data_IF_909356976845
#
_entry.id   IF_909356976845
#
_cell.length_a   1.000
_cell.length_b   1.000
_cell.length_c   1.000
_cell.angle_alpha   90.00
_cell.angle_beta   90.00
_cell.angle_gamma   90.00
#
_symmetry.space_group_name_H-M   'P 1'
#
loop_
_entity.id
_entity.type
_entity.pdbx_description
1 polymer ?
#
# COMPACT_ATOMS: atom_id res chain seq x y z
N UNK A 1 -71.08 3.00 28.83
CA UNK A 1 -70.27 2.65 27.39
C UNK A 1 -69.31 3.51 27.84
N UNK A 2 -68.08 2.41 27.94
CA UNK A 2 -66.40 3.53 27.98
C UNK A 2 -65.78 3.12 26.79
N UNK A 3 -65.69 4.19 25.98
CA UNK A 3 -64.89 3.71 24.23
C UNK A 3 -63.19 4.32 24.82
N UNK A 4 -62.73 2.71 24.34
CA UNK A 4 -61.08 2.81 25.01
C UNK A 4 -60.53 3.15 23.28
N UNK A 5 -59.73 3.70 23.21
CA UNK A 5 -59.23 4.71 22.57
C UNK A 5 -57.35 3.97 22.15
N UNK A 6 -57.55 3.03 21.17
CA UNK A 6 -56.17 2.34 20.90
C UNK A 6 -55.76 3.14 20.32
N UNK A 7 -54.63 3.68 21.09
CA UNK A 7 -52.92 4.18 20.43
C UNK A 7 -52.56 3.37 19.54
N UNK A 8 -52.23 3.63 18.29
CA UNK A 8 -51.63 2.86 17.04
C UNK A 8 -50.10 3.84 17.15
N UNK A 9 -49.27 3.28 18.36
CA UNK A 9 -47.54 4.32 17.73
C UNK A 9 -47.23 3.46 16.17
N UNK A 10 -47.38 4.30 15.65
CA UNK A 10 -46.04 3.83 14.05
C UNK A 10 -44.71 4.32 14.63
N UNK A 11 -43.98 2.91 14.73
CA UNK A 11 -42.65 2.73 14.71
C UNK A 11 -41.78 3.38 13.66
N UNK A 12 -41.64 4.91 13.26
CA UNK A 12 -40.80 4.66 12.51
C UNK A 12 -39.56 4.17 12.19
N UNK A 13 -39.21 3.67 11.51
CA UNK A 13 -37.65 2.41 11.24
C UNK A 13 -37.21 3.70 10.48
N UNK A 14 -36.58 4.19 10.62
CA UNK A 14 -35.52 5.51 10.12
C UNK A 14 -34.11 4.25 9.27
N UNK A 15 -34.12 4.39 8.09
CA UNK A 15 -32.98 3.61 7.93
C UNK A 15 -31.53 3.95 7.90
N UNK A 16 -30.93 3.41 9.07
CA UNK A 16 -29.23 4.11 8.85
C UNK A 16 -28.76 3.40 8.11
N UNK A 17 -28.43 4.31 6.89
CA UNK A 17 -27.75 4.41 5.70
C UNK A 17 -26.17 4.25 6.21
N UNK A 18 -25.68 3.47 7.25
CA UNK A 18 -24.07 3.49 7.38
C UNK A 18 -23.66 4.05 6.20
N UNK A 19 -23.16 5.23 5.61
CA UNK A 19 -21.87 5.27 4.98
C UNK A 19 -20.56 4.83 5.27
N UNK A 20 -19.53 3.69 4.70
CA UNK A 20 -18.46 3.23 5.19
C UNK A 20 -17.82 4.28 5.03
N UNK A 21 -17.32 4.36 6.45
CA UNK A 21 -16.37 5.42 6.69
C UNK A 21 -15.00 5.48 5.82
N UNK A 22 -15.03 6.62 5.31
CA UNK A 22 -14.09 6.62 4.45
C UNK A 22 -12.82 6.99 5.22
N UNK A 23 -11.74 5.93 5.28
CA UNK A 23 -10.10 5.91 5.93
C UNK A 23 -9.60 5.99 5.36
N UNK A 24 -8.11 7.12 5.38
CA UNK A 24 -7.12 6.80 4.51
C UNK A 24 -5.68 6.59 5.64
N UNK A 25 -5.15 5.52 4.88
CA UNK A 25 -3.54 5.16 5.64
C UNK A 25 -2.56 5.63 5.19
N UNK A 26 -1.68 6.28 5.92
CA UNK A 26 -1.17 7.02 5.77
C UNK A 26 0.36 6.64 6.08
N UNK A 27 1.77 6.90 5.47
CA UNK A 27 3.17 6.50 5.71
C UNK A 27 3.37 7.76 6.42
N UNK A 28 3.39 8.40 7.46
CA UNK A 28 4.00 9.49 8.31
C UNK A 28 5.04 9.67 9.05
N UNK A 29 5.91 10.29 8.62
CA UNK A 29 7.84 10.70 8.43
C UNK A 29 7.51 11.60 9.69
N UNK A 30 7.13 12.69 10.14
CA UNK A 30 7.30 13.11 11.52
C UNK A 30 7.00 12.76 12.56
N UNK A 31 5.91 11.93 12.92
CA UNK A 31 5.75 10.62 14.13
C UNK A 31 6.45 9.93 13.89
N UNK A 32 7.07 9.22 12.73
CA UNK A 32 7.58 8.29 12.41
C UNK A 32 6.85 7.12 12.72
N UNK A 33 5.91 6.84 11.93
CA UNK A 33 4.96 6.03 12.78
C UNK A 33 3.73 5.67 11.08
N UNK A 34 2.97 5.09 11.03
CA UNK A 34 2.13 4.39 9.86
C UNK A 34 0.40 4.98 10.58
N UNK A 35 -0.01 5.21 10.45
CA UNK A 35 -1.78 5.77 10.46
C UNK A 35 -2.76 5.78 9.72
N UNK A 36 -3.74 5.76 10.60
CA UNK A 36 -5.23 5.58 9.85
C UNK A 36 -6.04 7.32 10.38
N UNK A 37 -5.75 7.79 8.61
CA UNK A 37 -6.96 9.00 9.13
C UNK A 37 -8.37 8.62 8.90
N UNK A 38 -9.54 9.28 9.16
CA UNK A 38 -10.78 9.49 9.50
C UNK A 38 -11.64 10.68 8.54
N UNK A 39 -11.71 10.59 6.87
CA UNK A 39 -11.79 11.78 6.52
C UNK A 39 -13.06 12.90 7.09
N UNK A 40 -14.03 12.21 7.59
CA UNK A 40 -15.02 12.74 7.98
C UNK A 40 -15.00 13.97 9.10
N UNK A 41 -13.86 12.91 10.36
CA UNK A 41 -13.92 13.77 11.37
C UNK A 41 -12.66 14.70 11.55
N UNK A 42 -11.33 14.31 9.94
CA UNK A 42 -10.17 15.42 10.20
C UNK A 42 -9.45 14.39 11.21
N UNK A 43 -9.06 13.36 12.31
CA UNK A 43 -8.76 12.88 13.03
C UNK A 43 -7.33 11.77 12.81
N UNK A 44 -7.03 11.49 13.02
CA UNK A 44 -5.93 10.42 13.05
C UNK A 44 -6.60 9.09 14.46
N UNK A 45 -7.34 8.20 13.78
CA UNK A 45 -8.15 7.17 14.66
C UNK A 45 -7.25 5.90 14.86
N UNK A 46 -6.38 5.42 13.97
CA UNK A 46 -5.34 4.31 14.28
C UNK A 46 -4.19 4.97 14.26
N UNK A 47 -3.03 4.24 15.09
CA UNK A 47 -1.68 5.07 14.77
C UNK A 47 -0.55 3.30 14.87
N UNK A 48 0.25 2.81 14.28
CA UNK A 48 1.38 1.66 14.66
C UNK A 48 2.88 2.46 14.68
N UNK A 49 3.60 2.12 15.64
CA UNK A 49 4.98 2.41 15.71
C UNK A 49 6.02 1.52 16.22
N UNK A 50 6.71 1.17 15.74
CA UNK A 50 7.84 0.34 16.13
C UNK A 50 7.91 -0.09 17.64
N UNK A 51 8.07 1.17 18.46
CA UNK A 51 7.87 1.25 20.18
C UNK A 51 6.74 0.57 21.00
N UNK A 52 6.03 0.52 20.26
CA UNK A 52 4.15 0.74 20.83
C UNK A 52 4.22 -0.86 20.32
N UNK A 53 4.83 -1.70 19.40
CA UNK A 53 4.81 -2.92 19.10
C UNK A 53 6.20 -4.13 19.48
N UNK A 54 5.62 -5.59 18.89
CA UNK A 54 6.27 -6.74 19.61
C UNK A 54 8.12 -6.57 18.69
N UNK A 55 8.18 -5.43 18.19
CA UNK A 55 9.90 -5.25 17.27
C UNK A 55 10.92 -4.71 17.78
N UNK A 56 11.39 -5.75 18.13
CA UNK A 56 12.71 -5.34 18.77
C UNK A 56 13.14 -4.52 18.91
N UNK A 57 13.65 -3.43 20.06
CA UNK A 57 13.69 -1.86 20.34
C UNK A 57 15.32 -2.00 19.43
N UNK A 58 16.33 -2.77 19.18
CA UNK A 58 17.23 -2.55 18.38
C UNK A 58 17.58 -2.19 16.79
N UNK A 59 16.24 -2.92 16.60
CA UNK A 59 15.65 -2.74 15.63
C UNK A 59 14.80 -1.44 14.88
N UNK A 60 14.17 -0.84 15.79
CA UNK A 60 13.19 0.44 15.88
C UNK A 60 13.59 1.12 14.61
N UNK A 61 15.21 1.69 14.48
CA UNK A 61 15.65 2.38 13.68
C UNK A 61 15.05 2.08 12.27
N UNK A 62 14.95 1.39 12.02
CA UNK A 62 14.84 0.32 10.74
C UNK A 62 13.54 0.85 9.89
N UNK A 63 12.55 1.36 11.00
CA UNK A 63 11.14 1.97 10.82
C UNK A 63 11.05 3.37 10.74
N UNK A 64 12.57 4.72 10.32
CA UNK A 64 12.46 5.70 10.27
C UNK A 64 12.28 5.95 8.65
N UNK A 65 11.16 6.92 8.73
CA UNK A 65 10.53 8.11 7.38
C UNK A 65 10.05 6.28 6.66
N UNK A 66 8.68 6.40 7.41
CA UNK A 66 7.75 5.23 6.31
C UNK A 66 7.56 5.74 5.13
N UNK A 67 7.58 4.75 4.40
CA UNK A 67 7.55 4.74 2.46
C UNK A 67 6.62 4.79 2.02
N UNK A 68 5.97 3.44 2.51
CA UNK A 68 4.99 2.50 1.86
C UNK A 68 3.92 2.38 2.98
N UNK A 69 2.78 2.25 2.50
CA UNK A 69 1.21 1.53 3.00
C UNK A 69 0.49 1.13 2.29
N UNK A 70 0.22 -0.59 2.18
CA UNK A 70 -0.64 -1.14 1.52
C UNK A 70 -1.76 -1.83 2.24
N UNK A 71 -2.76 -1.78 2.84
CA UNK A 71 -4.15 -2.19 3.00
C UNK A 71 -3.83 -3.98 2.13
N UNK A 72 -3.59 -5.08 2.84
CA UNK A 72 -3.83 -6.13 2.46
C UNK A 72 -4.85 -7.24 3.35
N UNK A 73 -5.21 -8.75 2.52
CA UNK A 73 -6.33 -9.23 3.18
C UNK A 73 -7.81 -8.78 3.35
N UNK A 74 -8.07 -8.19 2.80
CA UNK A 74 -9.56 -7.58 3.06
C UNK A 74 -8.85 -6.85 4.23
N UNK A 75 -8.07 -5.80 4.25
CA UNK A 75 -7.76 -4.85 5.31
C UNK A 75 -7.54 -5.36 6.64
N UNK A 76 -6.99 -6.60 6.77
CA UNK A 76 -6.94 -6.93 8.32
C UNK A 76 -5.49 -6.67 8.58
N UNK A 77 -4.52 -6.84 7.56
CA UNK A 77 -3.04 -6.14 7.79
C UNK A 77 -2.92 -5.19 6.89
N UNK A 78 -1.63 -4.49 7.25
CA UNK A 78 -0.83 -3.43 6.78
C UNK A 78 0.86 -4.01 6.26
N UNK A 79 0.86 -4.06 4.78
CA UNK A 79 2.10 -4.11 4.62
C UNK A 79 2.85 -2.73 4.80
N UNK A 80 3.85 -2.49 5.17
CA UNK A 80 4.63 -0.86 5.11
C UNK A 80 5.91 -1.38 4.46
N UNK A 81 6.78 -0.08 4.19
CA UNK A 81 8.40 -0.22 4.07
C UNK A 81 8.71 1.40 4.65
N UNK A 82 9.74 1.34 5.21
CA UNK A 82 10.26 2.62 5.57
C UNK A 82 11.84 2.80 5.57
N UNK A 83 11.78 4.33 4.64
CA UNK A 83 13.21 4.46 4.33
C UNK A 83 14.81 3.76 4.87
N UNK A 84 14.58 3.92 6.15
CA UNK A 84 15.35 3.59 7.36
C UNK A 84 16.03 1.92 6.88
N UNK A 85 15.30 1.31 6.21
CA UNK A 85 15.33 -0.58 5.65
C UNK A 85 14.71 -1.09 6.36
N UNK A 86 13.30 -1.09 6.80
CA UNK A 86 12.53 -1.86 7.27
C UNK A 86 11.45 -2.24 6.41
N UNK A 87 11.06 -3.49 6.34
CA UNK A 87 9.68 -4.18 6.16
C UNK A 87 9.46 -4.72 7.26
N UNK A 88 7.59 -4.24 7.47
CA UNK A 88 6.32 -5.04 8.28
C UNK A 88 5.20 -5.52 7.88
N UNK A 89 4.27 -6.54 7.97
CA UNK A 89 3.53 -6.71 7.46
C UNK A 89 2.27 -6.72 9.70
N UNK A 90 1.44 -5.58 9.57
CA UNK A 90 1.15 -5.74 10.89
C UNK A 90 -0.36 -5.62 11.24
N UNK A 91 -0.71 -6.75 12.26
CA UNK A 91 -2.31 -6.96 11.77
C UNK A 91 -3.09 -5.94 12.41
N UNK A 92 -4.31 -5.32 12.05
CA UNK A 92 -4.96 -3.68 12.56
C UNK A 92 -5.38 -4.39 13.75
N UNK A 93 -5.94 -5.20 13.99
CA UNK A 93 -6.66 -5.46 14.89
C UNK A 93 -6.23 -5.28 16.48
N UNK A 94 -5.34 -5.59 17.10
CA UNK A 94 -4.35 -5.60 17.97
C UNK A 94 -2.68 -4.94 17.68
N UNK A 95 -2.80 -4.43 16.38
CA UNK A 95 -1.55 -3.74 15.88
C UNK A 95 0.28 -4.56 16.58
N UNK A 96 -0.32 -5.80 16.31
CA UNK A 96 1.23 -7.07 16.16
C UNK A 96 1.53 -7.38 14.91
N UNK A 97 2.60 -6.89 14.95
CA UNK A 97 3.23 -7.12 14.18
C UNK A 97 4.07 -8.53 13.49
N UNK A 98 3.11 -8.92 12.55
CA UNK A 98 3.14 -10.56 12.22
C UNK A 98 4.51 -11.08 11.78
N UNK A 99 5.64 -10.14 11.04
CA UNK A 99 6.30 -10.09 9.88
C UNK A 99 7.29 -8.43 10.26
N UNK A 100 8.44 -8.90 10.54
CA UNK A 100 9.67 -7.64 10.12
C UNK A 100 10.38 -8.05 9.69
N UNK A 101 11.41 -7.24 8.80
CA UNK A 101 12.79 -7.57 8.21
C UNK A 101 13.76 -6.43 7.59
N UNK A 102 15.02 -6.56 7.64
CA UNK A 102 15.81 -5.00 7.18
C UNK A 102 15.67 -5.59 6.11
N UNK A 103 15.17 -4.60 4.35
CA UNK A 103 15.52 -5.16 2.96
C UNK A 103 17.16 -4.29 2.98
N UNK A 104 16.96 -3.27 4.02
CA UNK A 104 18.53 -2.07 3.41
C UNK A 104 17.69 -0.99 2.36
N UNK A 105 19.04 -0.18 1.51
CA UNK A 105 18.82 0.09 0.55
C UNK A 105 17.39 1.37 -0.10
N UNK A 106 17.08 1.90 1.07
CA UNK A 106 15.95 2.46 1.08
C UNK A 106 14.47 2.06 0.48
N UNK A 107 14.00 1.19 1.22
CA UNK A 107 13.03 0.47 0.65
C UNK A 107 11.97 1.81 0.88
N UNK A 108 10.93 1.49 -0.89
CA UNK A 108 9.84 1.90 -1.04
C UNK A 108 8.49 1.31 -1.78
N UNK A 109 8.52 0.22 -1.29
CA UNK A 109 7.20 -0.88 -1.30
C UNK A 109 7.60 -2.15 -0.89
N UNK A 110 6.22 -2.70 -0.98
CA UNK A 110 6.71 -4.18 -0.71
C UNK A 110 5.25 -4.95 -1.55
N UNK A 111 5.53 -6.48 -1.23
CA UNK A 111 4.20 -7.04 -1.70
C UNK A 111 4.46 -8.87 -0.89
N UNK A 112 3.31 -9.27 -0.71
CA UNK A 112 3.14 -10.56 -0.25
C UNK A 112 2.57 -11.09 -1.87
N UNK A 113 3.41 -12.17 -1.91
CA UNK A 113 3.82 -13.20 -3.21
C UNK A 113 2.60 -14.37 -2.33
N UNK A 114 1.92 -15.08 -3.82
CA UNK A 114 0.95 -16.53 -3.28
C UNK A 114 1.63 -17.24 -2.38
N UNK A 115 2.65 -17.45 -1.98
CA UNK A 115 3.17 -18.07 -0.82
C UNK A 115 2.82 -17.55 0.25
N UNK A 116 3.01 -16.31 0.79
CA UNK A 116 3.01 -15.53 1.65
C UNK A 116 4.80 -15.03 1.75
N UNK A 117 5.39 -15.39 1.01
CA UNK A 117 7.09 -14.80 0.91
C UNK A 117 6.63 -13.55 0.62
N UNK A 118 7.55 -12.43 0.61
CA UNK A 118 7.37 -10.67 0.54
C UNK A 118 8.86 -10.14 -0.37
N UNK A 119 8.54 -9.38 -1.07
CA UNK A 119 9.44 -9.27 -2.10
C UNK A 119 9.54 -7.39 -1.50
N UNK A 120 10.21 -6.94 -1.77
CA UNK A 120 10.47 -5.37 -1.21
C UNK A 120 11.50 -4.72 -2.52
N UNK A 121 10.85 -3.52 -2.67
CA UNK A 121 11.80 -2.82 -3.81
C UNK A 121 12.88 -1.53 -3.00
N UNK A 122 13.92 -1.58 -2.92
CA UNK A 122 15.02 -0.76 -2.64
C UNK A 122 15.12 0.40 -3.37
N UNK A 123 15.15 1.26 -3.42
CA UNK A 123 15.49 2.41 -4.38
C UNK A 123 16.66 2.94 -4.57
N UNK A 124 17.23 3.47 -3.36
CA UNK A 124 18.81 3.78 -3.69
C UNK A 124 19.93 2.55 -3.75
N UNK A 125 19.70 1.10 -2.75
CA UNK A 125 19.68 -0.30 -3.13
C UNK A 125 20.27 -0.49 -4.30
N UNK A 126 19.40 0.01 -5.34
CA UNK A 126 19.16 -1.07 -6.22
C UNK A 126 19.19 -2.33 -6.79
N UNK A 127 17.87 -2.82 -6.09
CA UNK A 127 17.36 -4.19 -5.98
C UNK A 127 16.27 -4.50 -5.38
N UNK A 128 15.82 -5.56 -6.12
CA UNK A 128 14.58 -6.52 -5.34
C UNK A 128 15.19 -7.52 -4.34
N UNK A 129 14.20 -7.11 -3.37
CA UNK A 129 14.76 -8.38 -1.96
C UNK A 129 13.59 -9.04 -2.01
N UNK A 130 13.69 -10.55 -2.03
CA UNK A 130 12.58 -11.32 -1.63
C UNK A 130 13.11 -12.38 0.15
N UNK A 131 12.07 -12.31 0.54
CA UNK A 131 12.23 -12.54 1.76
C UNK A 131 11.15 -13.98 2.56
N UNK A 132 12.22 -15.16 2.70
CA UNK A 132 11.24 -16.20 2.92
C UNK A 132 10.42 -16.12 4.27
N UNK A 133 8.87 -16.13 4.32
CA UNK A 133 8.39 -16.23 5.36
C UNK A 133 8.05 -17.39 6.27
N UNK A 134 8.36 -18.30 5.82
CA UNK A 134 8.14 -19.93 6.56
C UNK A 134 7.78 -20.15 7.93
N UNK A 135 8.25 -19.04 8.71
CA UNK A 135 8.07 -18.77 9.88
C UNK A 135 7.34 -17.41 10.04
N UNK A 136 6.32 -16.84 10.23
CA UNK A 136 5.77 -15.64 11.12
C UNK A 136 6.56 -15.32 12.43
N UNK A 137 7.62 -15.93 12.82
CA UNK A 137 8.48 -15.58 13.63
C UNK A 137 8.76 -14.42 14.29
N UNK A 138 8.72 -13.84 15.51
CA UNK A 138 9.12 -12.52 15.82
C UNK A 138 10.77 -12.41 15.69
N UNK A 139 11.28 -13.20 15.42
CA UNK A 139 12.68 -13.10 14.22
C UNK A 139 13.04 -11.91 12.93
N UNK A 140 13.82 -11.42 12.80
CA UNK A 140 13.67 -10.72 11.71
C UNK A 140 13.94 -12.15 11.08
N UNK A 141 13.39 -11.63 9.73
CA UNK A 141 13.61 -12.50 8.02
C UNK A 141 14.80 -12.62 7.46
N UNK A 142 15.21 -13.83 7.21
CA UNK A 142 16.69 -13.88 6.53
C UNK A 142 16.23 -13.61 5.01
N UNK A 143 16.80 -12.67 4.00
CA UNK A 143 17.00 -13.17 2.78
C UNK A 143 17.39 -13.94 2.05
N UNK A 144 16.15 -14.52 1.20
CA UNK A 144 16.43 -15.37 0.16
C UNK A 144 16.90 -14.71 -0.76
N UNK A 145 17.15 -13.84 -1.66
CA UNK A 145 18.09 -13.49 -2.93
C UNK A 145 17.33 -11.78 -3.15
N UNK A 146 18.36 -11.60 -4.13
CA UNK A 146 18.28 -9.66 -4.06
C UNK A 146 18.17 -9.91 -5.86
N UNK A 147 17.45 -9.21 -6.66
CA UNK A 147 17.74 -8.81 -8.24
C UNK A 147 17.81 -7.23 -8.39
N UNK A 148 18.63 -7.01 -9.53
CA UNK A 148 19.09 -5.97 -9.74
C UNK A 148 17.67 -5.37 -10.39
N UNK A 149 17.48 -4.15 -9.69
CA UNK A 149 16.59 -2.81 -10.20
C UNK A 149 16.85 -1.57 -10.50
N UNK A 150 17.30 -0.95 -11.61
CA UNK A 150 17.72 0.44 -11.35
C UNK A 150 16.21 1.54 -10.39
N UNK A 151 17.12 1.72 -8.91
CA UNK A 151 15.96 2.63 -8.87
C UNK A 151 14.24 2.47 -8.28
N UNK A 152 14.25 0.62 -8.15
CA UNK A 152 13.43 0.38 -7.82
C UNK A 152 12.18 1.28 -6.87
N UNK A 153 10.75 1.63 -7.07
CA UNK A 153 9.95 2.46 -5.68
C UNK A 153 8.94 1.57 -5.46
N UNK A 154 8.62 0.10 -6.71
CA UNK A 154 7.88 -0.17 -6.52
C UNK A 154 6.91 -1.31 -6.74
N UNK A 155 6.51 -2.06 -6.29
CA UNK A 155 6.36 -3.47 -6.70
C UNK A 155 4.62 -4.06 -6.60
N UNK A 156 3.87 -4.87 -7.39
CA UNK A 156 2.70 -4.96 -7.63
C UNK A 156 2.41 -6.56 -8.02
N UNK A 157 1.84 -7.30 -7.11
CA UNK A 157 1.75 -8.42 -7.79
C UNK A 157 0.24 -8.63 -8.38
N UNK A 158 0.21 -9.13 -9.50
CA UNK A 158 -0.81 -9.26 -10.61
C UNK A 158 -1.34 -11.06 -10.41
N UNK A 159 -2.31 -10.63 -9.52
CA UNK A 159 -2.53 -12.48 -9.05
C UNK A 159 -3.34 -12.78 -10.51
N UNK A 160 -3.87 -12.25 -11.53
CA UNK A 160 -4.63 -12.69 -12.55
C UNK A 160 -3.38 -13.51 -14.20
N UNK A 161 -2.44 -12.45 -14.13
CA UNK A 161 -1.70 -13.11 -14.85
C UNK A 161 -0.32 -13.91 -14.36
N UNK A 162 -0.51 -14.07 -12.74
CA UNK A 162 0.75 -14.41 -12.09
C UNK A 162 1.86 -14.09 -11.96
N UNK A 163 2.24 -12.39 -12.04
CA UNK A 163 3.56 -11.98 -12.31
C UNK A 163 3.37 -10.99 -11.61
N UNK A 164 4.85 -10.19 -10.96
CA UNK A 164 5.33 -9.23 -10.23
C UNK A 164 5.63 -7.98 -11.39
N UNK A 165 4.74 -6.71 -11.03
CA UNK A 165 5.81 -5.48 -11.76
C UNK A 165 6.06 -4.90 -10.91
N UNK A 166 7.25 -3.88 -11.55
CA UNK A 166 7.78 -3.04 -10.99
C UNK A 166 8.38 -2.01 -11.61
N UNK A 167 8.40 -1.00 -11.59
CA UNK A 167 8.91 0.51 -12.76
C UNK A 167 10.30 0.54 -11.85
N UNK A 168 11.30 0.38 -12.82
CA UNK A 168 12.43 1.10 -12.91
C UNK A 168 12.82 2.63 -13.07
N UNK A 169 13.85 3.48 -13.20
CA UNK A 169 14.14 4.64 -13.44
C UNK A 169 13.42 5.00 -15.15
N UNK A 170 13.43 3.87 -15.89
CA UNK A 170 13.27 3.89 -17.05
C UNK A 170 12.44 2.96 -17.82
N UNK A 171 12.25 2.13 -16.98
CA UNK A 171 11.72 0.38 -17.11
C UNK A 171 10.41 0.23 -16.52
N UNK A 172 9.39 0.05 -17.20
CA UNK A 172 8.08 -0.91 -16.27
C UNK A 172 8.58 -2.59 -16.88
N UNK A 173 9.01 -3.38 -15.59
CA UNK A 173 9.51 -4.86 -15.67
C UNK A 173 8.23 -5.62 -15.19
N UNK A 174 8.10 -6.52 -15.79
CA UNK A 174 7.52 -7.54 -15.26
C UNK A 174 8.18 -8.88 -14.90
N UNK A 175 8.37 -9.51 -13.85
CA UNK A 175 8.80 -10.84 -13.35
C UNK A 175 7.93 -12.16 -13.37
N UNK A 176 8.32 -13.15 -13.39
CA UNK A 176 7.85 -14.50 -13.34
C UNK A 176 8.59 -15.15 -11.90
N UNK A 177 7.26 -15.36 -10.89
CA UNK A 177 7.35 -16.07 -9.43
C UNK A 177 8.01 -17.19 -9.69
N UNK A 178 8.55 -18.02 -9.16
CA UNK A 178 8.98 -19.34 -9.30
C UNK A 178 8.24 -20.28 -8.31
N UNK A 179 7.44 -19.66 -7.80
CA UNK A 179 6.30 -20.84 -6.58
C UNK A 179 7.14 -21.64 -6.28
N UNK A 180 8.29 -21.94 -5.56
CA UNK A 180 9.45 -22.81 -4.81
C UNK A 180 9.31 -21.54 -3.26
N UNK A 181 8.33 -21.79 -2.30
CA UNK A 181 8.44 -21.41 -0.77
C UNK A 181 9.72 -21.53 -0.61
N UNK A 182 10.28 -22.66 -0.34
CA UNK A 182 11.22 -22.54 0.02
C UNK A 182 12.76 -22.05 -0.55
N UNK A 183 12.68 -21.87 -1.65
CA UNK A 183 13.93 -21.13 -2.78
C UNK A 183 13.40 -19.75 -3.58
N UNK A 184 12.44 -18.84 -2.87
CA UNK A 184 11.28 -18.06 -3.50
C UNK A 184 12.79 -17.17 -4.22
N UNK A 185 12.35 -17.01 -5.81
CA UNK A 185 12.72 -16.54 -6.61
C UNK A 185 12.40 -15.52 -8.08
N UNK A 186 12.41 -14.63 -8.18
CA UNK A 186 12.21 -13.95 -9.46
C UNK A 186 12.79 -13.82 -10.79
N UNK A 187 11.96 -14.05 -11.79
CA UNK A 187 13.01 -14.26 -13.31
C UNK A 187 12.35 -12.73 -13.51
N UNK A 188 13.34 -11.79 -14.76
CA UNK A 188 12.52 -10.77 -15.35
C UNK A 188 12.33 -11.41 -16.60
N UNK A 189 10.68 -10.60 -17.28
CA UNK A 189 10.73 -11.88 -18.70
C UNK A 189 9.87 -10.57 -19.49
N UNK A 190 10.16 -9.53 -19.57
CA UNK A 190 9.79 -8.55 -19.97
C UNK A 190 9.88 -7.26 -19.65
N UNK A 191 9.93 -6.40 -20.70
CA UNK A 191 9.65 -4.51 -20.16
C UNK A 191 9.62 -4.20 -21.07
N UNK A 192 8.92 -2.89 -20.80
CA UNK A 192 8.61 -1.71 -21.83
C UNK A 192 9.34 -0.44 -21.08
N UNK A 193 9.46 0.69 -22.00
CA UNK A 193 9.67 1.89 -21.87
C UNK A 193 8.96 2.78 -21.49
N UNK A 194 9.37 3.63 -19.92
CA UNK A 194 8.24 4.67 -19.07
C UNK A 194 8.66 5.89 -19.87
N UNK A 195 6.98 6.73 -19.95
CA UNK A 195 7.40 7.74 -20.35
C UNK A 195 7.74 8.75 -19.32
N UNK A 196 9.04 9.52 -19.62
CA UNK A 196 9.85 10.44 -18.37
C UNK A 196 10.51 9.55 -17.84
N UNK A 197 10.95 9.75 -16.15
CA UNK A 197 11.99 9.27 -15.50
C UNK A 197 11.57 9.33 -14.14
N UNK A 198 12.50 8.02 -13.46
CA UNK A 198 11.82 7.78 -11.77
C UNK A 198 10.46 7.46 -11.35
N UNK A 199 10.11 6.41 -11.61
CA UNK A 199 8.40 6.21 -11.11
C UNK A 199 8.88 6.21 -9.67
N UNK A 200 7.51 6.63 -8.95
CA UNK A 200 7.43 6.95 -7.47
C UNK A 200 6.55 5.69 -7.06
N UNK A 201 5.59 5.42 -7.77
CA UNK A 201 4.20 4.86 -7.76
C UNK A 201 3.87 3.85 -8.47
N UNK A 202 3.49 2.88 -8.27
CA UNK A 202 2.59 1.80 -9.02
C UNK A 202 1.69 1.11 -8.36
N UNK A 203 0.41 0.86 -8.75
CA UNK A 203 -1.06 0.92 -7.99
C UNK A 203 -1.90 0.16 -8.75
N UNK A 204 -2.90 -1.17 -8.32
CA UNK A 204 -3.90 -1.08 -9.12
C UNK A 204 -5.03 -0.23 -8.72
N UNK A 205 -5.87 -0.08 -9.69
CA UNK A 205 -6.96 0.75 -9.62
C UNK A 205 -7.70 -0.11 -9.06
N UNK A 206 -8.95 0.30 -8.19
CA UNK A 206 -9.76 -0.28 -8.02
C UNK A 206 -10.89 -1.05 -8.69
N UNK A 207 -11.27 -2.70 -9.12
CA UNK A 207 -11.92 -3.11 -9.86
C UNK A 207 -11.58 -3.36 -10.94
N UNK A 208 -10.47 -2.73 -11.31
CA UNK A 208 -10.27 -2.77 -12.40
C UNK A 208 -8.77 -3.90 -12.45
N UNK A 209 -8.66 -3.95 -14.73
CA UNK A 209 -7.40 -4.75 -14.82
C UNK A 209 -6.22 -3.59 -15.29
N UNK A 210 -6.14 -2.80 -14.74
CA UNK A 210 -5.19 -1.43 -14.75
C UNK A 210 -4.27 -1.06 -13.79
N UNK A 211 -3.48 -0.33 -13.61
CA UNK A 211 -2.38 -0.20 -13.02
C UNK A 211 -2.28 1.40 -12.81
N UNK A 212 -2.15 2.28 -12.12
CA UNK A 212 -1.90 3.53 -11.44
C UNK A 212 -0.33 3.52 -11.57
N UNK A 213 0.28 4.43 -12.47
CA UNK A 213 1.91 4.80 -12.65
C UNK A 213 2.21 6.23 -12.29
N UNK A 214 3.20 6.36 -11.17
CA UNK A 214 3.16 7.99 -11.35
C UNK A 214 4.38 8.01 -11.47
N UNK A 215 5.58 9.10 -12.43
CA UNK A 215 6.57 9.60 -12.15
C UNK A 215 6.74 10.60 -11.42
N UNK A 216 8.29 12.14 -12.02
CA UNK A 216 8.23 13.07 -11.56
C UNK A 216 7.37 14.12 -12.36
N UNK A 217 6.63 14.02 -13.68
CA UNK A 217 6.00 14.47 -14.32
C UNK A 217 4.49 14.23 -14.50
N UNK A 218 4.29 13.47 -14.51
CA UNK A 218 2.71 12.94 -15.15
C UNK A 218 2.37 11.78 -14.05
N UNK A 219 0.86 11.56 -14.37
CA UNK A 219 0.42 10.31 -13.84
C UNK A 219 0.01 9.79 -14.92
N UNK A 220 0.05 8.32 -15.19
CA UNK A 220 -0.49 7.39 -16.35
C UNK A 220 -1.20 6.28 -15.62
N UNK A 221 -1.75 5.88 -16.43
CA UNK A 221 -3.14 4.57 -16.30
C UNK A 221 -2.32 3.65 -17.49
N UNK A 222 -1.75 2.48 -16.50
CA UNK A 222 -1.47 1.19 -17.54
C UNK A 222 -2.94 -0.16 -17.79
N UNK A 223 -2.95 0.24 -18.94
CA UNK A 223 -4.14 -1.38 -19.21
C UNK A 223 -3.05 -2.43 -19.64
N UNK A 224 -3.32 -3.35 -18.69
CA UNK A 224 -2.49 -4.72 -19.27
C UNK A 224 -2.91 -5.53 -19.73
N UNK A 225 -3.91 -5.47 -20.04
CA UNK A 225 -4.81 -6.17 -21.37
C UNK A 225 -3.93 -5.90 -22.59
N UNK A 226 -3.72 -4.28 -23.04
CA UNK A 226 -3.22 -3.96 -24.08
C UNK A 226 -1.91 -3.54 -24.01
N UNK A 227 -1.10 -3.50 -22.47
CA UNK A 227 -0.23 -2.82 -22.19
C UNK A 227 -0.23 -1.52 -22.54
N UNK A 228 -1.02 -0.74 -22.25
CA UNK A 228 -0.71 0.38 -23.01
C UNK A 228 -0.76 1.28 -21.81
N UNK A 229 -0.07 2.30 -22.26
CA UNK A 229 0.28 3.60 -20.83
C UNK A 229 -0.65 4.43 -21.69
N UNK A 230 -1.70 5.27 -20.76
CA UNK A 230 -2.54 6.77 -21.26
C UNK A 230 -2.34 7.88 -20.40
N UNK A 231 -1.75 8.94 -20.39
CA UNK A 231 -1.81 9.87 -19.35
C UNK A 231 -3.30 10.29 -18.85
N UNK A 232 -3.21 10.33 -17.68
CA UNK A 232 -4.06 11.00 -16.85
C UNK A 232 -4.31 12.45 -16.61
N UNK A 233 -5.41 12.77 -17.36
CA UNK A 233 -5.25 14.39 -16.40
C UNK A 233 -5.24 15.33 -15.37
N UNK A 234 -4.51 15.15 -15.11
CA UNK A 234 -3.84 15.73 -13.31
C UNK A 234 -3.43 16.73 -13.34
N UNK A 235 -3.27 18.04 -12.62
CA UNK A 235 -2.52 19.37 -12.81
C UNK A 235 -0.86 19.09 -12.60
N UNK A 236 -1.22 18.25 -11.53
CA UNK A 236 -0.19 18.01 -10.66
C UNK A 236 1.10 16.90 -10.85
N UNK A 237 2.22 17.26 -9.99
CA UNK A 237 3.27 16.63 -10.50
C UNK A 237 4.12 16.20 -9.50
N UNK A 238 5.29 15.10 -9.60
CA UNK A 238 5.58 14.79 -8.53
C UNK A 238 5.28 13.49 -7.35
N UNK A 239 4.21 13.26 -7.94
CA UNK A 239 3.04 12.55 -7.28
C UNK A 239 3.57 11.01 -6.15
N UNK A 240 3.55 11.13 -5.16
CA UNK A 240 4.31 10.19 -4.45
C UNK A 240 3.54 8.65 -4.35
N UNK A 241 2.38 8.79 -4.73
CA UNK A 241 1.01 7.97 -4.21
C UNK A 241 -0.31 8.51 -5.33
N UNK A 242 -1.10 7.64 -5.20
CA UNK A 242 -2.28 7.75 -6.31
C UNK A 242 -2.97 6.17 -5.46
N UNK A 243 -4.23 6.73 -5.17
CA UNK A 243 -4.92 5.61 -4.63
C UNK A 243 -6.85 5.76 -4.98
N UNK A 244 -7.26 4.84 -5.86
CA UNK A 244 -8.79 4.65 -6.42
C UNK A 244 -9.84 4.42 -4.77
N UNK A 245 -10.90 4.83 -5.01
CA UNK A 245 -11.68 4.36 -3.65
C UNK A 245 -13.29 3.74 -4.46
N UNK A 246 -13.62 2.76 -4.14
CA UNK A 246 -15.26 2.25 -4.42
C UNK A 246 -15.85 3.32 -4.88
N UNK A 247 -17.03 3.27 -5.73
CA UNK A 247 -17.76 4.29 -6.22
C UNK A 247 -18.01 5.35 -4.72
N UNK A 248 -18.50 6.52 -5.74
CA UNK A 248 -18.30 7.85 -4.42
C UNK A 248 -16.89 7.92 -3.60
N UNK A 249 -15.92 7.56 -3.50
CA UNK A 249 -14.97 7.57 -3.31
C UNK A 249 -13.88 8.24 -4.24
N UNK A 250 -13.75 9.71 -4.14
CA UNK A 250 -12.59 9.98 -5.53
C UNK A 250 -11.22 9.64 -5.41
N UNK A 251 -10.71 9.47 -6.34
CA UNK A 251 -8.95 8.92 -6.25
C UNK A 251 -8.36 10.16 -5.43
N UNK A 252 -7.52 9.42 -4.60
CA UNK A 252 -6.61 10.40 -4.03
C UNK A 252 -5.31 10.09 -4.15
N UNK A 253 -4.19 11.81 -3.77
CA UNK A 253 -2.73 12.18 -4.42
C UNK A 253 -2.19 12.53 -3.25
N UNK A 254 -0.85 12.03 -3.07
CA UNK A 254 -0.05 12.42 -2.22
C UNK A 254 0.95 13.30 -3.01
N UNK A 255 0.98 14.91 -2.69
CA UNK A 255 1.64 15.81 -3.73
C UNK A 255 2.56 16.15 -2.58
N UNK A 256 3.45 16.17 -2.83
CA UNK A 256 4.84 16.63 -2.02
C UNK A 256 4.41 18.91 -2.04
N UNK A 257 4.24 19.24 -1.03
CA UNK A 257 4.31 20.55 -0.87
C UNK A 257 5.96 21.59 -0.21
N UNK A 258 6.59 19.93 0.34
CA UNK A 258 7.73 20.82 1.18
C UNK A 258 8.99 19.40 0.97
N UNK A 259 10.17 19.46 0.27
CA UNK A 259 11.05 18.18 -0.28
C UNK A 259 10.24 17.49 -0.81
N UNK A 260 9.39 16.45 0.26
CA UNK A 260 9.22 15.04 -0.66
C UNK A 260 8.22 14.53 0.51
N UNK A 261 6.90 15.64 0.84
CA UNK A 261 6.04 15.23 1.99
C UNK A 261 5.00 16.21 2.21
N UNK A 262 4.01 16.04 1.99
CA UNK A 262 2.91 16.98 2.52
C UNK A 262 2.01 16.55 3.73
N UNK A 263 1.41 18.14 4.37
CA UNK A 263 0.66 17.45 5.25
C UNK A 263 -1.04 17.74 5.15
N UNK A 264 -1.15 17.50 3.81
CA UNK A 264 -2.79 17.21 3.35
C UNK A 264 -2.69 16.03 2.37
N UNK A 265 -3.98 15.31 2.01
CA UNK A 265 -4.61 14.53 0.89
C UNK A 265 -5.36 14.99 -0.22
N UNK A 266 -5.25 15.34 -1.22
CA UNK A 266 -5.75 15.81 -1.97
C UNK A 266 -6.57 14.95 -3.21
N UNK A 267 -8.03 15.19 -3.86
CA UNK A 267 -8.30 14.57 -4.81
C UNK A 267 -7.96 14.68 -6.16
N UNK A 268 -7.72 14.32 -7.49
CA UNK A 268 -7.50 14.35 -8.40
C UNK A 268 -7.79 15.61 -8.97
N UNK A 269 -9.13 16.36 -8.67
CA UNK A 269 -9.57 17.95 -8.95
C UNK A 269 -8.82 18.66 -7.97
N UNK A 270 -8.11 18.33 -7.23
CA UNK A 270 -7.44 19.32 -5.78
C UNK A 270 -8.12 19.12 -4.76
N UNK A 271 -9.47 19.06 -4.15
CA UNK A 271 -9.91 19.55 -2.95
C UNK A 271 -9.52 18.50 -2.26
N UNK A 272 -9.22 19.42 -0.90
CA UNK A 272 -8.30 18.47 0.18
C UNK A 272 -9.20 17.58 0.91
N UNK A 273 -9.41 16.53 1.42
CA UNK A 273 -9.98 15.67 1.80
C UNK A 273 -9.78 15.11 3.25
N UNK A 274 -8.19 15.66 3.74
CA UNK A 274 -7.44 15.45 4.67
C UNK A 274 -6.66 16.77 4.88
N UNK A 275 -6.45 17.06 6.17
CA UNK A 275 -4.96 18.04 6.33
C UNK A 275 -4.86 18.33 7.82
N UNK A 276 -4.20 17.78 8.37
CA UNK A 276 -3.45 18.44 9.63
C UNK A 276 -2.23 18.53 9.57
N UNK A 277 -1.77 20.00 9.97
CA UNK A 277 -0.51 20.60 10.30
C UNK A 277 0.72 19.88 11.30
N UNK A 278 1.64 19.98 10.60
CA UNK A 278 2.76 19.23 11.34
C UNK A 278 2.75 17.62 11.00
N UNK A 279 1.82 17.12 10.15
CA UNK A 279 1.98 15.73 9.76
C UNK A 279 3.38 15.82 8.22
N UNK A 280 4.37 14.87 8.06
CA UNK A 280 4.89 14.69 6.73
C UNK A 280 4.14 13.45 6.36
N UNK A 281 3.13 13.39 5.74
CA UNK A 281 3.23 12.36 4.72
C UNK A 281 4.02 12.27 3.57
N UNK A 282 4.15 10.93 3.11
CA UNK A 282 5.06 10.65 2.19
C UNK A 282 4.20 9.88 0.95
N UNK A 283 3.38 8.75 1.74
CA UNK A 283 2.29 8.16 0.52
C UNK A 283 1.11 7.91 1.47
N UNK A 284 -0.31 7.76 0.70
CA UNK A 284 -1.53 7.45 1.35
C UNK A 284 -1.77 6.90 0.40
N UNK A 285 -3.02 5.76 1.48
CA UNK A 285 -3.86 4.81 0.49
C UNK A 285 -5.26 4.54 0.94
N UNK A 286 -6.33 4.61 0.03
CA UNK A 286 -7.55 4.19 0.92
C UNK A 286 -7.41 3.01 1.51
N UNK A 287 -7.91 3.16 2.41
CA UNK A 287 -7.95 1.58 3.29
C UNK A 287 -9.38 1.27 2.68
N UNK A 288 -9.43 0.04 1.80
CA UNK A 288 -10.10 -0.73 0.91
C UNK A 288 -9.10 -1.84 0.45
N UNK A 289 -10.10 -2.78 0.56
CA UNK A 289 -9.32 -4.35 -0.22
C UNK A 289 -9.25 -4.46 -1.07
N UNK A 290 -7.82 -4.94 -1.63
CA UNK A 290 -7.26 -5.14 -2.59
C UNK A 290 -7.27 -6.48 -3.38
N UNK A 291 -8.56 -6.36 -4.11
CA UNK A 291 -8.58 -7.92 -4.68
C UNK A 291 -7.97 -8.09 -6.04
N UNK A 292 -7.19 -6.72 -6.86
CA UNK A 292 -6.19 -7.09 -7.60
C UNK A 292 -4.99 -8.09 -6.75
N UNK A 293 -4.62 -7.87 -6.19
CA UNK A 293 -3.31 -8.76 -5.46
C UNK A 293 -3.55 -9.77 -4.52
N UNK A 294 -4.33 -10.13 -4.03
CA UNK A 294 -5.29 -10.77 -2.86
C UNK A 294 -6.40 -10.91 -3.32
N UNK A 295 -6.62 -12.70 -2.80
CA UNK A 295 -7.88 -13.02 -3.43
C UNK A 295 -9.19 -12.83 -2.08
N UNK A 296 -9.95 -12.74 -2.28
CA UNK A 296 -11.48 -11.89 -1.10
C UNK A 296 -11.47 -13.53 -0.17
N UNK A 297 -11.63 -13.13 1.02
CA UNK A 297 -11.79 -14.09 1.84
C UNK A 297 -10.07 -14.63 2.50
N UNK A 298 -9.13 -14.30 1.60
CA UNK A 298 -7.72 -14.86 2.17
C UNK A 298 -7.27 -14.50 3.31
N UNK A 299 -5.96 -14.89 2.97
CA UNK A 299 -5.49 -14.49 4.89
C UNK A 299 -4.34 -14.71 4.84
N UNK A 300 -3.64 -14.27 5.79
CA UNK A 300 -1.88 -14.50 5.97
C UNK A 300 -1.59 -15.89 5.86
N UNK A 301 -0.98 -16.73 5.33
CA UNK A 301 -0.77 -18.10 5.10
C UNK A 301 1.03 -18.05 5.22
N UNK A 302 1.29 -18.86 5.73
CA UNK A 302 2.12 -19.60 5.59
C UNK A 302 2.30 -21.14 4.65
N UNK A 303 2.41 -20.89 3.32
CA UNK A 303 2.26 -22.27 2.55
C UNK A 303 3.39 -22.91 2.19
N UNK A 304 4.89 -22.75 2.73
CA UNK A 304 5.72 -23.52 2.76
C UNK A 304 5.56 -24.83 3.32
N UNK A 305 4.58 -24.77 4.03
CA UNK A 305 4.05 -25.94 5.16
C UNK A 305 3.16 -26.68 4.47
N UNK A 306 2.56 -26.63 3.82
CA UNK A 306 1.59 -27.09 3.45
C UNK A 306 1.77 -28.49 2.18
#
# INVERSE_FOLDING_TARGET
MRIFFKMLAFLVIVPYTGHAQQRILLAEQAGQRIAVADVATGRIVWEWKPSGSNVDSAHWKWFSNPSEIKPVYGEKYILITASGGGVALIRMADKKTMFYAYAGGNPHSAEILPDGNIVVASSSGNYLTVFRTDSLATRPATVSGKLYIDFGHNVVWDRKRQLLWSADRHQLKSFRYNFDCKHPGLEPIDSMPLPGQQSHDLFPTLGGDTLWLTNTTHVYKLDLSTRRLSQAATPQKDIKSISSGPAGYPTILSTPQEQWWTDEIRDVKGNVLFKQQGLKIYKARWMVTNDFSYPPGDDVKNRCNE
#
